data_IF_018201554340
#
_entry.id   IF_018201554340
#
_cell.length_a   1.000
_cell.length_b   1.000
_cell.length_c   1.000
_cell.angle_alpha   90.00
_cell.angle_beta   90.00
_cell.angle_gamma   90.00
#
_symmetry.space_group_name_H-M   'P 1'
#
loop_
_entity.id
_entity.type
_entity.pdbx_description
1 polymer ?
#
# COMPACT_ATOMS: atom_id res chain seq x y z
N UNK A 1 1.52 0.49 17.42
CA UNK A 1 0.96 -0.02 16.37
C UNK A 1 -0.47 0.16 16.04
N UNK A 2 -1.51 0.37 16.97
CA UNK A 2 -2.90 0.97 16.30
C UNK A 2 -3.01 1.64 15.84
N UNK A 3 -2.22 2.92 16.24
CA UNK A 3 -1.94 4.30 15.90
C UNK A 3 -1.56 4.69 13.83
N UNK A 4 -0.28 3.76 14.00
CA UNK A 4 0.51 3.90 13.10
C UNK A 4 -0.60 3.24 11.74
N UNK A 5 -0.82 1.84 12.59
CA UNK A 5 -1.52 1.13 11.21
C UNK A 5 -2.83 2.02 10.38
N UNK A 6 -3.89 3.07 11.61
CA UNK A 6 -4.45 3.63 11.23
C UNK A 6 -4.58 4.71 10.37
N UNK A 7 -2.99 5.31 10.90
CA UNK A 7 -2.62 6.74 10.19
C UNK A 7 -2.40 6.19 9.21
N UNK A 8 -1.73 5.34 8.75
CA UNK A 8 -1.17 4.41 7.36
C UNK A 8 -2.48 3.82 6.43
N UNK A 9 -3.80 3.65 6.49
CA UNK A 9 -4.45 3.50 5.95
C UNK A 9 -5.25 4.63 5.36
N UNK A 10 -5.61 5.54 6.57
CA UNK A 10 -6.29 6.73 6.11
C UNK A 10 -6.14 8.04 5.24
N UNK A 11 -4.60 8.11 5.61
CA UNK A 11 -3.68 8.49 4.78
C UNK A 11 -3.53 8.22 2.81
N UNK A 12 -3.47 6.75 3.02
CA UNK A 12 -3.34 6.43 1.96
C UNK A 12 -4.93 6.83 0.91
N UNK A 13 -6.21 6.53 1.75
CA UNK A 13 -7.26 7.00 1.25
C UNK A 13 -7.69 8.72 1.29
N UNK A 14 -7.18 9.20 1.80
CA UNK A 14 -7.05 10.52 1.48
C UNK A 14 -6.24 11.33 1.05
N UNK A 15 -5.45 10.93 0.45
CA UNK A 15 -4.17 10.95 -0.97
C UNK A 15 -4.36 10.82 -1.95
N UNK A 16 -5.62 9.91 -1.69
CA UNK A 16 -6.02 9.24 -2.82
C UNK A 16 -7.21 10.51 -3.81
N UNK A 17 -8.37 10.50 -2.78
CA UNK A 17 -9.13 11.36 -2.48
C UNK A 17 -8.94 13.33 -2.67
N UNK A 18 -7.80 13.79 -2.52
CA UNK A 18 -6.90 14.44 -2.79
C UNK A 18 -6.52 15.23 -4.21
N UNK A 19 -5.97 13.93 -4.47
CA UNK A 19 -5.57 13.79 -6.14
C UNK A 19 -5.99 14.48 -7.87
N UNK A 20 -7.71 14.92 -7.03
CA UNK A 20 -8.63 14.92 -8.17
C UNK A 20 -8.24 16.77 -7.84
N UNK A 21 -8.01 17.48 -6.68
CA UNK A 21 -7.76 18.78 -6.83
C UNK A 21 -6.69 18.82 -6.33
N UNK A 22 -5.67 18.91 -6.04
CA UNK A 22 -4.19 19.26 -4.73
C UNK A 22 -3.23 17.92 -4.96
N UNK A 23 -2.50 17.86 -6.49
CA UNK A 23 -1.23 17.07 -5.86
C UNK A 23 -0.34 17.34 -5.60
N UNK A 24 0.01 18.80 -4.41
CA UNK A 24 0.99 18.47 -3.44
C UNK A 24 0.16 17.89 -2.59
N UNK A 25 -1.07 18.49 -2.05
CA UNK A 25 -1.72 17.61 -0.74
C UNK A 25 -1.35 15.69 -0.80
N UNK A 26 -1.83 15.44 -2.25
CA UNK A 26 -1.93 14.03 -2.65
C UNK A 26 -0.30 12.85 -2.38
N UNK A 27 0.61 14.04 -2.90
CA UNK A 27 1.85 13.69 -2.60
C UNK A 27 2.13 13.89 -1.10
N UNK A 28 1.87 14.29 -0.11
CA UNK A 28 2.45 14.85 0.98
C UNK A 28 1.52 13.50 1.82
N UNK A 29 0.13 13.40 1.96
CA UNK A 29 -0.53 12.05 2.20
C UNK A 29 0.04 10.88 1.81
N UNK A 30 0.34 10.45 0.86
CA UNK A 30 1.10 9.62 0.77
C UNK A 30 2.26 9.15 1.10
N UNK A 31 3.39 10.59 1.56
CA UNK A 31 4.40 10.11 2.14
C UNK A 31 4.13 9.96 3.93
N UNK A 32 3.04 10.70 4.60
CA UNK A 32 2.90 10.40 5.98
C UNK A 32 1.87 9.03 5.73
N UNK A 33 1.74 8.75 5.15
CA UNK A 33 0.89 7.07 4.59
C UNK A 33 2.27 5.86 4.94
N UNK A 34 3.24 6.35 3.96
CA UNK A 34 4.50 5.46 4.14
C UNK A 34 5.52 5.93 5.18
N UNK A 35 5.76 7.09 6.13
CA UNK A 35 5.95 7.04 7.09
C UNK A 35 5.34 6.18 8.33
N UNK A 36 3.67 6.50 8.47
CA UNK A 36 3.12 5.44 9.38
C UNK A 36 3.29 3.85 9.05
N UNK A 37 3.46 3.45 8.00
CA UNK A 37 3.61 2.35 7.69
C UNK A 37 4.89 1.59 7.88
N UNK A 38 6.14 2.52 8.33
CA UNK A 38 7.82 1.88 8.83
C UNK A 38 7.28 2.09 10.02
N UNK A 39 7.19 3.13 10.68
CA UNK A 39 6.88 2.95 12.35
C UNK A 39 6.09 1.77 12.56
N UNK A 40 4.60 1.33 11.99
CA UNK A 40 4.31 0.02 12.36
C UNK A 40 5.21 -1.05 11.77
N UNK A 41 5.97 -1.13 10.77
CA UNK A 41 7.18 -2.20 10.89
C UNK A 41 7.98 -2.03 12.02
N UNK A 42 8.70 -0.98 12.31
CA UNK A 42 9.47 -0.95 13.38
C UNK A 42 8.47 -1.71 14.94
N UNK A 43 7.54 -1.21 15.12
CA UNK A 43 6.71 -1.80 16.41
C UNK A 43 6.42 -3.43 16.54
N UNK A 44 6.69 -3.87 14.98
CA UNK A 44 6.27 -5.42 14.78
C UNK A 44 7.25 -5.94 15.49
N UNK A 45 8.61 -5.25 14.46
CA UNK A 45 9.71 -5.98 14.60
C UNK A 45 10.42 -5.96 15.93
N UNK A 46 9.84 -4.96 17.18
CA UNK A 46 10.03 -4.60 18.71
C UNK A 46 9.38 -5.75 19.21
N UNK A 47 7.99 -5.76 18.74
CA UNK A 47 7.28 -7.07 19.57
C UNK A 47 7.63 -8.46 19.40
N UNK A 48 8.27 -8.47 18.15
CA UNK A 48 9.03 -9.84 17.91
C UNK A 48 10.20 -10.26 18.73
N UNK A 49 11.01 -8.91 19.04
CA UNK A 49 12.15 -8.67 19.73
C UNK A 49 12.24 -9.03 21.26
N UNK A 50 10.97 -8.56 21.37
CA UNK A 50 10.68 -8.18 23.06
C UNK A 50 10.11 -10.09 23.42
N UNK A 51 9.44 -10.27 22.80
CA UNK A 51 8.79 -11.89 23.15
C UNK A 51 9.90 -13.11 22.51
N UNK A 52 11.18 -12.74 21.86
CA UNK A 52 11.89 -13.59 21.72
C UNK A 52 11.31 -14.30 20.47
N UNK A 53 10.52 -13.99 19.77
CA UNK A 53 10.22 -14.45 18.71
C UNK A 53 10.85 -14.28 17.45
N UNK A 54 10.93 -15.28 16.60
CA UNK A 54 11.94 -15.67 14.94
C UNK A 54 11.05 -14.42 14.48
N UNK A 55 12.04 -13.30 13.71
CA UNK A 55 11.56 -12.52 12.16
C UNK A 55 11.79 -13.90 11.11
N UNK A 56 11.08 -13.94 10.47
CA UNK A 56 11.43 -14.62 9.11
C UNK A 56 12.62 -14.45 8.31
N UNK A 57 13.20 -15.55 8.16
CA UNK A 57 14.02 -15.19 6.82
C UNK A 57 13.16 -14.59 5.23
N UNK A 58 13.95 -14.00 4.88
CA UNK A 58 13.37 -13.45 3.41
C UNK A 58 13.10 -14.26 2.41
N UNK A 59 13.78 -15.61 2.27
CA UNK A 59 13.61 -16.85 1.81
C UNK A 59 12.67 -17.60 2.30
N UNK A 60 11.83 -17.54 3.70
CA UNK A 60 11.15 -18.73 4.06
C UNK A 60 10.11 -18.97 3.37
N UNK A 61 9.58 -20.37 3.56
CA UNK A 61 8.54 -20.95 2.62
C UNK A 61 7.19 -20.00 3.60
N UNK A 62 6.80 -19.98 4.67
CA UNK A 62 5.99 -18.92 4.96
C UNK A 62 5.67 -17.67 4.18
N UNK A 63 6.79 -16.80 4.51
CA UNK A 63 7.23 -15.29 4.18
C UNK A 63 7.09 -15.65 2.41
N UNK A 64 7.13 -16.06 1.69
CA UNK A 64 7.10 -16.26 0.20
C UNK A 64 5.64 -17.28 -0.13
N UNK A 65 5.38 -17.41 0.54
CA UNK A 65 3.78 -17.91 0.95
C UNK A 65 2.80 -16.72 0.92
N UNK A 66 2.68 -16.03 2.22
CA UNK A 66 2.21 -14.45 1.84
C UNK A 66 2.31 -13.80 1.27
N UNK A 67 3.41 -13.30 0.68
CA UNK A 67 4.05 -12.45 -0.88
C UNK A 67 3.14 -13.02 -1.86
N UNK A 68 3.20 -14.26 -1.97
CA UNK A 68 3.10 -14.98 -2.61
C UNK A 68 1.28 -14.59 -3.24
N UNK A 69 0.41 -14.23 -2.43
CA UNK A 69 -0.96 -14.36 -2.86
C UNK A 69 -1.37 -13.44 -3.73
N UNK A 70 -1.15 -12.32 -3.75
CA UNK A 70 -1.48 -11.33 -5.32
C UNK A 70 -0.81 -11.91 -6.40
N UNK A 71 -0.15 -12.65 -6.38
CA UNK A 71 0.54 -13.57 -7.88
C UNK A 71 -0.24 -14.42 -8.28
N UNK A 72 -1.32 -14.85 -7.28
CA UNK A 72 -2.08 -16.17 -8.10
C UNK A 72 -3.56 -15.20 -8.90
N UNK A 73 -3.49 -14.05 -8.40
CA UNK A 73 -4.66 -13.34 -9.17
C UNK A 73 -3.82 -12.16 -10.30
N UNK A 74 -2.67 -12.52 -10.57
CA UNK A 74 -2.17 -11.72 -11.87
C UNK A 74 -2.33 -12.38 -13.09
N UNK A 75 -3.55 -11.79 -13.51
CA UNK A 75 -3.94 -12.19 -15.13
C UNK A 75 -3.21 -12.38 -15.55
N UNK A 76 -3.39 -13.42 -16.80
CA UNK A 76 -2.93 -13.56 -18.03
C UNK A 76 -3.71 -12.78 -18.80
N UNK A 77 -3.46 -11.63 -19.41
CA UNK A 77 -4.17 -10.66 -20.47
C UNK A 77 -4.81 -11.42 -21.38
N UNK A 78 -4.55 -12.22 -22.00
CA UNK A 78 -4.87 -13.66 -23.14
C UNK A 78 -6.41 -14.04 -22.81
N UNK A 79 -6.15 -14.20 -20.94
CA UNK A 79 -7.49 -15.22 -20.71
C UNK A 79 -8.53 -14.43 -19.87
N UNK A 80 -9.64 -14.45 -20.96
CA UNK A 80 -10.80 -13.12 -20.51
C UNK A 80 -11.81 -14.16 -19.67
N UNK A 81 -11.66 -15.45 -19.58
CA UNK A 81 -12.79 -15.98 -19.24
C UNK A 81 -12.23 -16.33 -17.61
N UNK A 82 -11.61 -15.77 -16.88
CA UNK A 82 -11.29 -15.93 -15.42
C UNK A 82 -10.90 -14.77 -14.90
N UNK A 83 -12.48 -13.49 -14.89
CA UNK A 83 -11.58 -12.40 -14.40
C UNK A 83 -11.54 -11.72 -12.71
N UNK A 84 -11.29 -12.65 -12.37
CA UNK A 84 -10.71 -12.52 -10.48
C UNK A 84 -9.70 -11.55 -10.22
N UNK A 85 -9.35 -10.26 -10.79
CA UNK A 85 -8.49 -9.59 -9.77
C UNK A 85 -8.95 -9.24 -8.30
N UNK A 86 -7.45 -9.57 -7.45
CA UNK A 86 -7.81 -8.91 -6.11
C UNK A 86 -8.81 -7.69 -5.88
N UNK A 87 -9.22 -6.76 -6.45
CA UNK A 87 -9.94 -6.20 -6.57
C UNK A 87 -11.70 -6.06 -6.53
N UNK A 88 -12.17 -7.31 -7.58
CA UNK A 88 -13.08 -7.99 -7.81
C UNK A 88 -13.21 -8.73 -5.97
N UNK A 89 -12.62 -9.32 -5.00
CA UNK A 89 -12.71 -10.00 -4.16
C UNK A 89 -13.61 -8.82 -2.88
N UNK A 90 -15.06 -9.65 -2.38
CA UNK A 90 -15.17 -8.68 -0.96
C UNK A 90 -14.21 -8.96 -0.03
N UNK A 91 -14.53 -7.82 1.01
CA UNK A 91 -13.44 -7.88 1.92
C UNK A 91 -13.78 -9.02 2.41
N UNK A 92 -14.23 -9.79 2.80
CA UNK A 92 -14.34 -11.29 2.92
C UNK A 92 -13.46 -12.03 2.66
N UNK A 93 -13.86 -12.30 1.38
CA UNK A 93 -12.97 -13.03 0.59
C UNK A 93 -10.98 -12.64 0.54
N UNK A 94 -11.38 -11.34 0.51
CA UNK A 94 -9.98 -10.91 0.50
C UNK A 94 -9.51 -11.57 2.24
N UNK A 95 -9.75 -11.41 2.98
CA UNK A 95 -9.76 -11.60 4.28
C UNK A 95 -9.33 -13.57 4.63
N UNK A 96 -9.96 -13.93 4.32
CA UNK A 96 -10.22 -15.41 3.71
C UNK A 96 -8.68 -15.89 3.32
N UNK A 97 -7.76 -15.37 2.23
CA UNK A 97 -7.05 -15.26 1.59
C UNK A 97 -5.76 -15.27 2.55
N UNK A 98 -5.74 -14.70 3.72
CA UNK A 98 -4.49 -14.82 4.59
C UNK A 98 -4.85 -14.88 5.90
N UNK A 99 -6.30 -15.47 6.24
CA UNK A 99 -6.31 -15.82 6.91
C UNK A 99 -6.16 -17.14 8.02
N UNK A 100 -5.36 -17.85 7.26
CA UNK A 100 -4.13 -18.81 7.49
C UNK A 100 -2.89 -18.01 8.89
N UNK A 101 -2.55 -17.30 8.22
CA UNK A 101 -1.62 -16.29 8.90
C UNK A 101 -2.21 -15.63 10.15
N UNK A 102 -3.23 -14.80 9.89
CA UNK A 102 -3.79 -13.50 10.03
C UNK A 102 -4.31 -14.31 11.53
N UNK A 103 -5.30 -15.23 11.36
CA UNK A 103 -5.89 -16.21 12.21
C UNK A 103 -5.30 -16.99 13.04
N UNK A 104 -3.78 -17.06 12.92
CA UNK A 104 -3.56 -18.06 13.59
C UNK A 104 -3.10 -17.77 15.13
N UNK A 105 -3.29 -19.29 15.87
CA UNK A 105 -2.94 -18.84 17.53
C UNK A 105 -1.47 -18.61 17.41
N UNK A 106 -0.60 -18.59 16.53
CA UNK A 106 1.11 -18.34 17.07
C UNK A 106 0.64 -16.65 16.42
N UNK A 107 1.30 -16.15 17.93
CA UNK A 107 1.51 -14.64 17.61
C UNK A 107 2.93 -14.16 16.99
N UNK A 108 3.56 -14.89 16.94
CA UNK A 108 4.96 -15.28 15.81
C UNK A 108 4.79 -15.19 13.66
N UNK A 109 3.56 -15.86 14.11
CA UNK A 109 3.18 -16.16 12.78
C UNK A 109 2.46 -15.22 12.63
N UNK A 110 1.16 -14.61 13.04
CA UNK A 110 0.66 -13.45 13.09
C UNK A 110 1.67 -11.91 12.75
N UNK A 111 2.22 -12.08 13.42
CA UNK A 111 3.51 -10.79 13.23
C UNK A 111 3.93 -11.02 12.28
N UNK A 112 4.86 -11.49 11.45
CA UNK A 112 5.43 -11.93 10.92
C UNK A 112 4.91 -12.10 9.13
N UNK A 113 3.62 -12.32 9.34
CA UNK A 113 2.52 -12.12 8.17
C UNK A 113 2.17 -10.92 7.86
N UNK A 114 1.95 -10.09 8.97
CA UNK A 114 1.98 -8.76 8.86
C UNK A 114 3.03 -7.60 8.48
N UNK A 115 4.19 -8.34 8.86
CA UNK A 115 5.18 -7.34 8.40
C UNK A 115 5.52 -7.95 6.90
N UNK A 116 5.42 -9.04 6.26
CA UNK A 116 5.58 -9.07 4.97
C UNK A 116 4.32 -8.03 4.05
N UNK A 117 2.90 -7.96 4.68
CA UNK A 117 2.33 -6.96 4.12
C UNK A 117 2.67 -5.78 3.80
N UNK A 118 3.05 -4.94 5.10
CA UNK A 118 3.55 -3.37 5.29
C UNK A 118 5.02 -3.53 4.55
N UNK A 119 5.80 -4.37 3.86
CA UNK A 119 6.80 -4.52 3.04
C UNK A 119 6.13 -4.52 1.75
N UNK A 120 5.22 -5.07 1.28
CA UNK A 120 4.29 -5.10 0.00
C UNK A 120 3.85 -3.88 -0.17
N UNK A 121 2.75 -3.26 1.08
CA UNK A 121 2.65 -1.76 0.78
C UNK A 121 3.54 -1.08 1.12
N UNK A 122 4.56 -0.74 1.64
CA UNK A 122 5.68 0.09 1.15
C UNK A 122 6.32 0.42 -0.01
N UNK A 123 6.57 -1.28 -0.08
CA UNK A 123 7.20 -1.33 -1.73
C UNK A 123 6.06 -0.71 -3.13
N UNK A 124 4.58 -0.31 -2.57
CA UNK A 124 3.72 -0.34 -3.55
C UNK A 124 3.61 1.65 -3.20
N UNK A 125 3.80 2.15 -2.03
CA UNK A 125 4.31 3.47 -2.09
C UNK A 125 5.25 3.98 -2.21
N UNK A 126 6.21 3.72 -2.34
CA UNK A 126 7.19 3.93 -2.97
C UNK A 126 7.50 4.15 -4.17
N UNK A 127 6.83 3.50 -4.90
CA UNK A 127 6.73 3.85 -6.17
C UNK A 127 5.39 4.56 -6.79
N UNK A 128 4.45 4.62 -5.96
CA UNK A 128 3.47 5.40 -5.97
C UNK A 128 3.94 7.11 -6.00
N UNK A 129 4.98 7.03 -4.88
CA UNK A 129 5.74 8.75 -4.75
C UNK A 129 6.38 8.55 -5.92
N UNK A 130 7.41 8.09 -6.07
CA UNK A 130 7.98 8.16 -7.49
C UNK A 130 7.47 8.74 -8.63
N UNK A 131 6.50 8.31 -8.78
CA UNK A 131 5.46 8.42 -10.28
C UNK A 131 4.72 9.85 -9.89
N UNK A 132 4.34 10.24 -8.41
CA UNK A 132 3.86 11.57 -8.55
C UNK A 132 4.59 12.56 -8.35
N UNK A 133 6.11 12.25 -8.26
CA UNK A 133 7.25 13.19 -7.98
C UNK A 133 7.18 13.33 -9.61
N UNK A 134 7.62 12.65 -10.67
CA UNK A 134 8.10 12.54 -11.37
C UNK A 134 6.50 13.39 -12.81
N UNK A 135 5.40 13.28 -12.32
CA UNK A 135 4.27 13.74 -13.10
C UNK A 135 4.19 15.10 -12.87
N UNK A 136 4.81 15.68 -10.96
CA UNK A 136 4.70 16.94 -10.58
C UNK A 136 5.49 17.77 -11.59
N UNK A 137 7.04 17.67 -11.69
CA UNK A 137 7.97 17.51 -12.39
C UNK A 137 7.64 17.85 -14.09
N UNK A 138 6.97 17.13 -14.51
CA UNK A 138 6.76 16.77 -16.22
C UNK A 138 5.56 17.74 -15.98
N UNK A 139 4.45 17.71 -15.41
CA UNK A 139 2.84 18.22 -15.71
C UNK A 139 3.22 19.64 -15.14
N UNK A 140 3.51 19.84 -14.18
CA UNK A 140 3.18 20.72 -12.81
C UNK A 140 2.43 20.30 -12.12
N UNK A 141 1.98 20.99 -10.65
CA UNK A 141 0.91 20.72 -10.38
C UNK A 141 -0.43 21.04 -10.63
N UNK A 142 -1.43 20.50 -10.09
CA UNK A 142 -3.10 20.97 -10.18
C UNK A 142 -3.56 22.26 -10.33
N UNK A 143 -3.30 22.90 -9.66
CA UNK A 143 -3.12 24.77 -9.79
C UNK A 143 -2.49 25.42 -10.91
N UNK A 144 -0.87 24.69 -11.45
CA UNK A 144 -0.29 25.16 -12.36
C UNK A 144 -1.23 24.79 -14.11
N UNK A 145 -1.99 23.59 -14.13
CA UNK A 145 -2.50 22.92 -14.71
C UNK A 145 -3.95 23.77 -15.48
N UNK A 146 -4.74 24.19 -14.18
CA UNK A 146 -5.54 24.94 -13.72
C UNK A 146 -5.39 26.45 -14.30
N UNK A 147 -4.39 26.79 -13.99
CA UNK A 147 -4.09 28.47 -14.51
C UNK A 147 -3.68 28.29 -15.91
N UNK A 148 -2.82 27.60 -16.55
CA UNK A 148 -2.92 27.28 -17.78
C UNK A 148 -3.81 26.98 -18.78
N UNK A 149 -4.89 26.60 -18.69
CA UNK A 149 -6.25 26.18 -19.08
C UNK A 149 -7.20 27.45 -18.64
N UNK A 150 -7.40 28.24 -17.78
CA UNK A 150 -7.34 29.35 -17.74
C UNK A 150 -7.16 30.93 -18.69
N UNK A 151 -5.69 30.68 -19.12
CA UNK A 151 -5.27 31.19 -19.90
C UNK A 151 -5.34 31.00 -21.75
N UNK A 152 -5.38 29.82 -21.58
CA UNK A 152 -6.02 29.01 -23.02
C UNK A 152 -7.42 29.97 -23.15
N UNK A 153 -8.33 29.60 -22.50
CA UNK A 153 -9.74 29.77 -22.36
C UNK A 153 -10.40 31.28 -22.46
N UNK A 154 -9.37 32.66 -22.02
CA UNK A 154 -9.04 33.60 -22.09
C UNK A 154 -8.77 34.18 -23.43
N UNK A 155 -7.87 33.43 -23.96
CA UNK A 155 -6.98 33.52 -25.70
C UNK A 155 -8.37 32.81 -26.92
N UNK A 156 -8.88 32.76 -26.43
CA UNK A 156 -10.50 32.34 -27.39
C UNK A 156 -11.71 33.23 -27.54
#
# INVERSE_FOLDING_TARGET
>A
MIQAARSGRQNIAEGSRASATSSQTELRLVNVARASLEELLLDYEVFLRHRRLTLWPLDSSQASAVRGVPRQFRHDQSDRSNPTDLTDLSDQQRWALYAPWLDNDDAEIRANAVICLIHQANFLLDRQISALEKQFVTEGGYSERLAAARLAERGR
#
